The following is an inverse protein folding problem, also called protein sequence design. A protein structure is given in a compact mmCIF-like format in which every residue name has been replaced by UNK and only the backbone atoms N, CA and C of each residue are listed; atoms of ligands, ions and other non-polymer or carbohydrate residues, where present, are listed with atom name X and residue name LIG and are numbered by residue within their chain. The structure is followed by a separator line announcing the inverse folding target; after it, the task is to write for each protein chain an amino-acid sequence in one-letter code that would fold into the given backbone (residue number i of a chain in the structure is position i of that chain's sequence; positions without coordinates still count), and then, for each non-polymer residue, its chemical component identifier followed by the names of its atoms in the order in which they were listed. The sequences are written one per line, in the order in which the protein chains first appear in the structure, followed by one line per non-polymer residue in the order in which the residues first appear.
data_IF_312844806947
#
_entry.id   IF_312844806947
#
_cell.length_a   1.000
_cell.length_b   1.000
_cell.length_c   1.000
_cell.angle_alpha   90.00
_cell.angle_beta   90.00
_cell.angle_gamma   90.00
#
_symmetry.space_group_name_H-M   'P 1'
#
loop_
_entity.id
_entity.type
_entity.pdbx_description
1 polymer ?
#
# COMPACT_ATOMS: atom_id res chain seq x y z
N UNK A 1 -26.93 20.45 -16.77
CA UNK A 1 -25.93 19.55 -15.70
C UNK A 1 -25.18 18.21 -16.37
N UNK A 2 -24.12 18.04 -16.37
CA UNK A 2 -23.24 16.53 -17.05
C UNK A 2 -23.73 15.54 -15.78
N UNK A 3 -24.44 14.06 -16.38
CA UNK A 3 -24.96 13.47 -15.45
C UNK A 3 -23.34 12.71 -14.39
N UNK A 4 -23.82 12.87 -13.43
CA UNK A 4 -22.56 12.86 -12.39
C UNK A 4 -22.11 10.99 -12.78
N UNK A 5 -20.88 10.99 -12.66
CA UNK A 5 -20.64 9.67 -13.40
C UNK A 5 -20.50 9.05 -12.28
N UNK A 6 -20.91 7.78 -12.08
CA UNK A 6 -21.09 6.87 -10.80
C UNK A 6 -19.45 6.81 -10.21
N UNK A 7 -19.39 6.55 -9.12
CA UNK A 7 -18.23 6.76 -8.66
C UNK A 7 -17.44 5.34 -9.20
N UNK A 8 -16.10 5.62 -8.97
CA UNK A 8 -15.51 3.61 -9.65
C UNK A 8 -15.50 2.73 -8.54
N UNK A 9 -15.85 3.46 -7.51
CA UNK A 9 -15.63 2.83 -5.81
C UNK A 9 -16.59 2.95 -4.73
N UNK A 10 -16.47 2.04 -3.64
CA UNK A 10 -17.43 2.11 -2.62
C UNK A 10 -16.71 1.78 -1.56
N UNK A 11 -16.83 2.09 -0.14
CA UNK A 11 -16.15 1.28 1.27
C UNK A 11 -16.81 0.75 1.73
N UNK A 12 -16.47 -0.56 2.28
CA UNK A 12 -17.56 -1.41 3.15
C UNK A 12 -16.72 -2.37 3.79
N UNK A 13 -17.93 -3.34 4.55
CA UNK A 13 -16.83 -4.14 5.44
C UNK A 13 -15.87 -5.27 4.22
N UNK A 14 -14.73 -5.61 4.71
CA UNK A 14 -14.02 -6.74 4.04
C UNK A 14 -13.92 -8.02 4.92
N UNK A 15 -13.93 -8.82 3.94
CA UNK A 15 -13.55 -10.01 5.10
C UNK A 15 -12.16 -10.36 5.22
N UNK A 16 -11.14 -9.43 4.52
CA UNK A 16 -9.79 -9.79 4.58
C UNK A 16 -9.21 -9.11 5.84
N UNK A 17 -9.72 -7.96 5.91
CA UNK A 17 -9.44 -7.06 7.67
C UNK A 17 -10.15 -5.84 7.71
N UNK A 18 -10.76 -5.26 8.45
CA UNK A 18 -11.36 -4.20 8.40
C UNK A 18 -12.23 -3.75 7.53
N UNK A 19 -11.90 -2.68 6.94
CA UNK A 19 -12.43 -1.99 5.71
C UNK A 19 -11.77 -2.62 4.58
N UNK A 20 -12.76 -2.67 3.42
CA UNK A 20 -12.11 -2.40 2.01
C UNK A 20 -12.68 -1.50 1.01
N UNK A 21 -11.81 -1.41 -0.28
CA UNK A 21 -12.52 -0.69 -0.98
C UNK A 21 -12.73 -1.31 -2.07
N UNK A 22 -14.39 -1.43 -2.94
CA UNK A 22 -14.37 -2.44 -4.16
C UNK A 22 -15.12 -1.14 -4.94
N UNK A 23 -15.12 -2.06 -6.03
CA UNK A 23 -15.28 -1.64 -7.26
C UNK A 23 -17.08 -1.84 -6.98
N UNK A 24 -17.61 -0.31 -7.09
CA UNK A 24 -19.18 0.23 -7.76
C UNK A 24 -19.23 -0.15 -9.07
N UNK A 25 -18.69 -0.05 -10.35
CA UNK A 25 -19.42 -0.41 -11.20
C UNK A 25 -17.65 -1.24 -12.07
N UNK A 26 -17.89 -2.00 -13.32
CA UNK A 26 -17.18 -2.71 -13.71
C UNK A 26 -16.09 -1.78 -14.04
N UNK A 27 -14.67 -1.82 -13.78
CA UNK A 27 -13.51 -0.99 -13.73
C UNK A 27 -12.57 -1.59 -15.11
N UNK A 28 -12.53 -0.57 -16.29
CA UNK A 28 -11.45 -0.97 -17.40
C UNK A 28 -10.21 -0.94 -16.68
N UNK A 29 -8.94 -2.01 -16.86
CA UNK A 29 -7.78 -2.36 -17.33
C UNK A 29 -6.95 -0.32 -17.36
N UNK A 30 -5.69 -0.15 -16.51
CA UNK A 30 -5.53 1.46 -16.69
C UNK A 30 -6.47 2.22 -16.37
N UNK A 31 -7.32 2.22 -15.66
CA UNK A 31 -8.16 3.44 -14.62
C UNK A 31 -7.72 3.33 -13.67
N UNK A 32 -7.47 4.93 -13.67
CA UNK A 32 -7.07 5.72 -12.34
C UNK A 32 -8.26 5.73 -11.47
N UNK A 33 -8.34 4.96 -10.61
CA UNK A 33 -9.39 4.86 -9.42
C UNK A 33 -9.49 5.97 -8.78
N UNK A 34 -8.29 5.96 -7.91
CA UNK A 34 -8.49 7.23 -7.01
C UNK A 34 -7.14 7.66 -6.24
N UNK A 35 -6.28 9.21 -5.73
CA UNK A 35 -5.64 9.44 -5.89
C UNK A 35 -5.42 9.09 -4.35
N UNK A 36 -4.23 8.26 -3.84
CA UNK A 36 -4.00 8.23 -2.63
C UNK A 36 -3.70 9.93 -1.41
N UNK A 37 -4.79 9.83 -0.88
CA UNK A 37 -4.54 11.28 0.03
C UNK A 37 -4.26 10.96 1.40
N UNK A 38 -3.86 12.32 1.64
CA UNK A 38 -3.27 12.55 3.20
C UNK A 38 -2.08 13.34 3.62
N UNK A 39 -1.85 14.00 4.76
CA UNK A 39 -1.18 14.29 5.01
C UNK A 39 0.56 14.41 4.68
N UNK A 40 1.35 15.68 4.67
CA UNK A 40 2.63 14.85 3.51
C UNK A 40 3.49 15.03 4.66
N UNK A 41 4.35 14.33 5.29
CA UNK A 41 5.34 14.04 6.20
C UNK A 41 6.78 14.07 6.07
N UNK A 42 8.12 14.23 6.81
CA UNK A 42 8.89 13.74 6.25
C UNK A 42 8.99 12.21 7.34
N UNK A 43 9.77 11.60 6.50
CA UNK A 43 10.25 10.13 6.97
C UNK A 43 10.86 10.06 8.68
N UNK A 44 11.25 11.21 8.96
CA UNK A 44 11.70 11.22 10.17
C UNK A 44 10.48 11.62 11.51
N UNK A 45 9.85 12.45 11.04
CA UNK A 45 7.86 12.77 11.46
C UNK A 45 7.36 11.58 11.57
N UNK A 46 7.46 10.53 10.29
CA UNK A 46 6.70 9.36 10.40
C UNK A 46 7.17 8.64 11.20
N UNK A 47 8.57 8.06 11.87
CA UNK A 47 8.84 7.83 12.64
C UNK A 47 8.47 8.31 14.06
N UNK A 48 9.02 9.46 14.35
CA UNK A 48 8.37 9.79 15.40
C UNK A 48 6.75 9.72 15.90
N UNK A 49 6.20 8.85 15.00
CA UNK A 49 4.67 9.00 15.27
C UNK A 49 4.34 7.61 14.81
N UNK A 50 5.24 6.88 14.92
CA UNK A 50 4.93 5.27 14.83
C UNK A 50 5.92 4.78 16.27
N UNK A 51 4.75 3.64 17.29
CA UNK A 51 3.34 3.50 16.25
C UNK A 51 2.44 4.24 16.74
N UNK A 52 1.58 4.89 15.74
CA UNK A 52 0.44 5.58 15.55
C UNK A 52 -0.98 5.01 16.73
N UNK A 53 -0.83 3.12 16.92
CA UNK A 53 -1.51 2.99 17.83
C UNK A 53 -0.48 2.10 18.82
N UNK A 54 -0.49 2.22 19.84
CA UNK A 54 0.43 1.14 20.38
C UNK A 54 -0.27 -0.17 21.06
N UNK A 55 -1.34 -0.30 20.67
CA UNK A 55 -2.51 -1.75 20.92
C UNK A 55 -2.14 -2.38 19.35
N UNK A 56 -2.11 -1.78 18.06
CA UNK A 56 -1.90 -2.29 17.35
C UNK A 56 -0.80 -1.77 16.19
N UNK A 57 0.21 -1.79 16.81
CA UNK A 57 2.21 -0.82 16.52
C UNK A 57 2.28 -1.00 15.08
N UNK A 58 1.37 -2.59 14.18
CA UNK A 58 1.91 -2.43 13.05
C UNK A 58 0.98 -2.22 11.80
N UNK A 59 -0.17 -1.43 12.21
CA UNK A 59 -1.37 -0.60 11.44
C UNK A 59 -0.90 0.97 11.28
N UNK A 60 0.01 1.12 10.36
CA UNK A 60 -0.57 2.54 9.84
C UNK A 60 -1.11 2.90 8.20
N UNK A 61 -1.37 3.90 8.51
CA UNK A 61 -1.86 4.70 6.61
C UNK A 61 -1.04 5.18 5.98
N UNK A 62 0.82 5.09 6.55
CA UNK A 62 1.82 5.98 5.85
C UNK A 62 2.25 5.07 4.49
N UNK A 63 2.09 5.79 3.58
CA UNK A 63 2.62 5.73 2.26
C UNK A 63 3.74 6.59 2.08
N UNK A 64 5.08 5.41 1.86
CA UNK A 64 6.37 6.26 1.33
C UNK A 64 6.31 6.37 0.21
N UNK A 65 7.29 7.60 -0.46
CA UNK A 65 6.99 8.27 -2.03
C UNK A 65 8.66 8.33 -2.20
N UNK A 66 8.65 8.04 -3.56
CA UNK A 66 10.12 8.09 -4.37
C UNK A 66 11.00 9.80 -3.83
N UNK A 67 10.51 10.66 -3.44
CA UNK A 67 10.68 11.86 -3.32
C UNK A 67 11.09 12.04 -1.79
N UNK A 68 11.52 10.55 -1.31
CA UNK A 68 11.93 10.63 0.45
C UNK A 68 10.97 10.69 1.59
N UNK A 69 9.34 11.66 1.02
CA UNK A 69 8.80 11.86 1.92
C UNK A 69 7.57 11.31 2.14
N UNK A 70 6.65 11.38 3.19
CA UNK A 70 5.44 10.29 3.58
C UNK A 70 3.98 10.75 3.42
N UNK A 71 3.39 10.08 2.87
CA UNK A 71 1.62 9.82 2.85
C UNK A 71 1.31 9.95 4.24
N UNK A 72 0.55 10.73 5.16
CA UNK A 72 -0.04 9.66 6.19
C UNK A 72 -1.58 9.81 5.59
N UNK A 73 -2.12 9.16 5.77
CA UNK A 73 -3.52 8.59 5.42
C UNK A 73 -4.41 8.60 6.44
N UNK A 74 -3.74 8.59 7.73
CA UNK A 74 -4.82 9.12 8.68
C UNK A 74 -5.18 10.35 9.86
N UNK A 75 -4.23 11.27 8.64
CA UNK A 75 -4.20 12.66 8.75
C UNK A 75 -4.95 13.07 7.41
N UNK A 76 -6.66 13.88 6.94
CA UNK A 76 -6.40 14.20 6.37
C UNK A 76 -6.89 13.23 4.91
N UNK A 77 -6.69 12.21 5.29
CA UNK A 77 -7.39 11.14 4.31
C UNK A 77 -7.92 10.92 3.40
N UNK A 78 -8.49 10.28 2.96
CA UNK A 78 -9.70 9.50 1.97
C UNK A 78 -9.48 8.11 1.79
N UNK A 79 -10.51 7.61 1.16
CA UNK A 79 -11.12 6.15 1.04
C UNK A 79 -9.83 5.44 0.55
N UNK A 80 -8.64 5.83 0.07
CA UNK A 80 -7.77 5.25 -0.54
C UNK A 80 -7.03 4.26 0.57
N UNK A 81 -6.89 4.85 1.73
CA UNK A 81 -6.53 4.32 3.16
C UNK A 81 -7.04 2.80 3.43
N UNK A 82 -7.57 2.53 2.84
CA UNK A 82 -8.76 1.01 3.42
C UNK A 82 -8.66 0.41 2.25
N UNK A 83 -8.11 0.18 1.26
CA UNK A 83 -7.58 -1.00 0.22
C UNK A 83 -6.45 -1.61 0.49
N UNK A 84 -6.60 -3.29 0.66
CA UNK A 84 -6.33 -3.66 1.10
C UNK A 84 -5.20 -4.32 0.43
N UNK A 85 -3.82 -5.12 1.44
CA UNK A 85 -2.83 -5.90 0.70
C UNK A 85 -3.48 -6.99 -0.28
N UNK A 86 -2.48 -7.50 -1.00
CA UNK A 86 -2.47 -8.61 -1.76
C UNK A 86 -1.24 -9.04 -2.17
N UNK A 87 -0.91 -9.88 -2.11
CA UNK A 87 0.49 -10.34 -2.86
C UNK A 87 -0.30 -11.10 -4.81
N UNK A 88 -1.14 -11.34 -4.80
CA UNK A 88 -2.08 -11.50 -5.94
C UNK A 88 -2.63 -9.84 -6.43
N UNK A 89 -2.20 -9.04 -6.44
CA UNK A 89 -3.06 -7.76 -6.60
C UNK A 89 -3.84 -7.64 -8.05
N UNK A 90 -5.13 -6.64 -7.97
CA UNK A 90 -5.66 -5.99 -9.27
C UNK A 90 -5.31 -4.64 -9.78
N UNK A 91 -5.02 -4.25 -8.56
CA UNK A 91 -4.47 -2.85 -8.69
C UNK A 91 -2.73 -2.57 -8.15
N UNK A 92 -2.32 -1.50 -8.71
CA UNK A 92 -1.03 -0.79 -8.65
C UNK A 92 -1.25 0.78 -8.30
N UNK A 93 -0.28 0.92 -7.26
CA UNK A 93 0.50 2.15 -7.35
C UNK A 93 1.24 2.93 -8.10
N UNK A 94 0.51 4.30 -8.58
CA UNK A 94 1.92 4.93 -9.86
C UNK A 94 2.02 6.46 -9.26
N UNK A 95 3.67 6.95 -8.83
CA UNK A 95 3.48 8.05 -8.83
C UNK A 95 3.59 8.69 -10.16
N UNK A 96 3.15 10.32 -9.37
CA UNK A 96 3.49 11.08 -10.85
C UNK A 96 4.44 11.21 -10.87
N UNK A 97 5.14 12.08 -12.25
CA UNK A 97 6.24 12.32 -12.45
C UNK A 97 7.48 13.23 -11.48
N UNK A 98 6.89 13.97 -10.33
CA UNK A 98 7.37 14.58 -9.25
C UNK A 98 7.27 14.02 -7.67
N UNK A 99 6.68 12.52 -8.07
CA UNK A 99 6.58 11.87 -6.60
C UNK A 99 5.66 12.70 -5.51
N UNK A 100 5.04 13.82 -6.06
CA UNK A 100 4.05 15.07 -5.68
C UNK A 100 2.67 14.06 -5.16
N UNK A 101 2.31 12.91 -6.07
CA UNK A 101 0.21 12.36 -5.68
C UNK A 101 1.12 10.83 -6.31
N UNK A 102 0.28 9.88 -5.64
CA UNK A 102 0.07 8.50 -5.51
C UNK A 102 -1.12 8.67 -6.35
N UNK A 103 -1.51 7.81 -7.31
CA UNK A 103 -2.53 6.85 -8.17
C UNK A 103 -2.92 5.67 -7.72
N UNK A 104 -3.79 4.60 -7.45
CA UNK A 104 -4.37 3.64 -7.60
C UNK A 104 -4.72 3.62 -8.77
N UNK A 105 -4.25 2.37 -9.66
CA UNK A 105 -4.63 1.59 -11.12
C UNK A 105 -5.08 0.72 -11.50
N UNK A 106 -6.26 0.41 -12.06
CA UNK A 106 -6.38 -1.21 -12.43
C UNK A 106 -5.02 -1.59 -13.35
N UNK A 107 -5.13 -2.95 -12.83
CA UNK A 107 -3.57 -3.34 -13.56
C UNK A 107 -4.57 -4.63 -14.61
N UNK A 108 -5.97 -4.52 -14.27
CA UNK A 108 -6.40 -5.60 -15.65
C UNK A 108 -8.24 -4.85 -14.97
N UNK A 109 -8.94 -5.73 -15.80
CA UNK A 109 -10.37 -5.20 -15.70
C UNK A 109 -10.97 -5.91 -14.36
N UNK A 110 -11.38 -4.88 -13.82
CA UNK A 110 -11.97 -5.48 -12.59
C UNK A 110 -13.93 -5.68 -12.81
N UNK A 111 -14.45 -6.53 -12.05
CA UNK A 111 -16.07 -6.69 -12.38
C UNK A 111 -16.76 -5.43 -11.17
N UNK A 112 -17.76 -5.38 -11.28
CA UNK A 112 -18.29 -4.33 -9.92
C UNK A 112 -18.42 -5.52 -9.05
N UNK A 113 -18.67 -5.21 -7.33
CA UNK A 113 -18.43 -5.95 -6.63
C UNK A 113 -17.51 -6.43 -5.85
N UNK A 114 -15.90 -6.41 -6.81
CA UNK A 114 -14.87 -7.20 -6.68
C UNK A 114 -14.14 -6.19 -5.75
N UNK A 115 -13.48 -6.64 -4.65
CA UNK A 115 -12.53 -5.68 -3.76
C UNK A 115 -10.88 -5.40 -4.58
N UNK A 116 -10.95 -4.27 -4.49
CA UNK A 116 -9.44 -3.74 -4.85
C UNK A 116 -8.24 -3.93 -3.88
N UNK A 117 -7.08 -4.48 -4.24
CA UNK A 117 -5.92 -4.76 -3.29
C UNK A 117 -4.75 -4.29 -4.51
N UNK A 118 -3.75 -3.87 -3.39
CA UNK A 118 -2.59 -3.44 -4.07
C UNK A 118 -1.37 -4.10 -3.07
N UNK A 119 -0.28 -4.29 -4.04
CA UNK A 119 0.90 -5.00 -3.18
C UNK A 119 1.67 -3.61 -2.15
N UNK A 120 1.35 -3.73 -0.87
CA UNK A 120 2.03 -2.38 -0.26
C UNK A 120 3.34 -2.66 -0.21
N UNK A 121 4.01 -3.62 -0.69
CA UNK A 121 5.79 -3.33 -1.00
C UNK A 121 6.38 -3.30 0.38
N UNK A 122 6.26 -3.41 1.42
CA UNK A 122 6.54 -2.73 2.66
C UNK A 122 8.12 -2.79 3.23
N UNK A 123 9.00 -2.06 2.67
CA UNK A 123 10.62 -2.11 3.03
C UNK A 123 11.01 -1.88 4.07
N UNK A 124 11.19 -2.92 5.45
CA UNK A 124 12.14 -2.97 6.34
C UNK A 124 13.41 -2.67 6.48
N UNK A 125 14.22 -1.51 6.99
CA UNK A 125 15.27 -1.67 7.37
C UNK A 125 15.92 -2.70 7.97
N UNK A 126 16.94 -3.31 7.75
CA UNK A 126 18.31 -4.51 8.60
C UNK A 126 17.44 -5.96 7.86
N UNK A 127 17.71 -6.59 8.81
CA UNK A 127 17.55 -8.18 8.49
C UNK A 127 15.66 -8.20 8.47
N UNK A 128 15.34 -8.96 7.95
CA UNK A 128 13.92 -9.21 7.89
C UNK A 128 13.90 -10.86 8.52
N UNK A 129 13.86 -10.98 9.92
CA UNK A 129 13.40 -12.23 10.64
C UNK A 129 12.61 -13.40 10.74
N UNK A 130 12.42 -14.22 11.07
CA UNK A 130 11.25 -14.89 11.16
C UNK A 130 10.04 -14.10 11.61
N UNK A 131 10.70 -13.29 13.25
CA UNK A 131 9.65 -13.07 13.89
C UNK A 131 8.79 -11.74 13.42
N UNK A 132 9.45 -11.05 12.86
CA UNK A 132 8.88 -10.00 12.02
C UNK A 132 8.20 -10.44 10.84
N UNK A 133 8.47 -11.23 10.18
CA UNK A 133 7.65 -11.76 9.15
C UNK A 133 6.36 -12.23 9.46
N UNK A 134 6.33 -12.60 10.71
CA UNK A 134 4.63 -12.88 11.80
C UNK A 134 4.43 -12.07 12.29
N UNK A 135 4.54 -10.81 12.41
CA UNK A 135 4.57 -9.74 13.08
C UNK A 135 3.58 -8.73 11.55
N UNK A 136 3.82 -8.83 10.22
CA UNK A 136 3.64 -8.24 9.10
C UNK A 136 2.81 -9.83 8.58
N UNK A 137 2.38 -11.03 9.49
CA UNK A 137 2.24 -11.82 8.10
C UNK A 137 0.83 -11.50 6.92
N UNK A 138 0.95 -12.14 5.93
CA UNK A 138 -0.09 -11.76 4.79
C UNK A 138 -1.54 -12.85 4.91
N UNK A 139 -2.58 -12.44 4.65
CA UNK A 139 -3.55 -13.07 5.21
C UNK A 139 -4.57 -13.13 3.51
N UNK A 140 -3.44 -12.62 2.59
CA UNK A 140 -4.30 -12.03 1.74
C UNK A 140 -5.08 -13.57 0.15
N UNK A 141 -4.53 -14.95 1.11
CA UNK A 141 -5.39 -16.23 -0.19
C UNK A 141 -5.15 -16.39 -0.93
N UNK A 142 -3.93 -15.28 -1.66
CA UNK A 142 -3.43 -15.41 -3.10
C UNK A 142 -2.38 -16.60 -3.01
N UNK A 143 -2.96 -17.27 -4.49
CA UNK A 143 -2.14 -18.89 -4.43
C UNK A 143 -0.39 -18.67 -4.42
N UNK A 144 0.38 -17.37 -4.86
CA UNK A 144 1.47 -16.70 -5.08
C UNK A 144 1.92 -16.27 -3.61
N UNK A 145 0.83 -16.06 -2.75
CA UNK A 145 1.17 -15.33 -1.14
C UNK A 145 2.66 -15.79 -0.55
N UNK A 146 3.47 -14.57 -0.02
CA UNK A 146 4.61 -14.44 0.25
C UNK A 146 4.57 -14.51 1.35
N UNK A 147 3.48 -15.29 2.16
CA UNK A 147 3.20 -15.31 3.75
C UNK A 147 3.64 -13.98 4.57
N UNK A 148 4.10 -12.92 4.05
CA UNK A 148 3.99 -11.72 4.78
C UNK A 148 3.76 -10.62 3.83
N UNK A 149 3.73 -8.93 4.79
CA UNK A 149 3.25 -8.10 3.76
C UNK A 149 4.54 -7.35 3.48
N UNK A 150 6.22 -7.67 4.19
CA UNK A 150 7.05 -7.47 3.82
C UNK A 150 7.34 -7.49 2.38
N UNK A 151 8.30 -6.64 1.72
CA UNK A 151 9.18 -6.60 0.80
C UNK A 151 10.17 -7.27 0.95
N UNK A 152 10.27 -9.00 0.28
CA UNK A 152 11.44 -9.77 0.36
C UNK A 152 12.32 -9.46 -0.57
N UNK A 153 13.97 -9.35 -0.27
CA UNK A 153 14.64 -9.83 -1.41
C UNK A 153 14.75 -10.74 -2.44
N UNK A 154 14.77 -10.50 -3.90
CA UNK A 154 14.77 -11.51 -4.61
C UNK A 154 15.88 -12.69 -4.68
N UNK A 155 15.39 -13.77 -4.29
CA UNK A 155 16.38 -14.52 -4.33
C UNK A 155 17.29 -14.89 -5.23
N UNK A 156 18.88 -14.31 -5.49
CA UNK A 156 19.73 -14.13 -6.63
C UNK A 156 20.61 -13.65 -6.45
N UNK A 157 20.32 -12.42 -5.56
CA UNK A 157 21.69 -11.24 -5.32
C UNK A 157 22.80 -11.39 -4.53
N UNK A 158 24.40 -11.80 -4.40
CA UNK A 158 24.98 -11.70 -3.42
C UNK A 158 24.46 -10.13 -2.84
N UNK A 159 24.67 -10.26 -1.47
CA UNK A 159 24.92 -8.78 -0.54
C UNK A 159 26.66 -8.00 -1.26
N UNK A 160 26.22 -7.12 -1.53
CA UNK A 160 27.42 -6.31 -2.01
C UNK A 160 27.88 -5.56 -0.75
N UNK A 161 28.44 -6.14 0.43
CA UNK A 161 29.19 -5.05 1.64
C UNK A 161 29.44 -3.79 0.96
N UNK A 162 28.91 -2.80 1.47
CA UNK A 162 29.50 -1.47 0.97
C UNK A 162 30.39 -1.43 2.80
N UNK A 163 31.64 -1.61 2.17
CA UNK A 163 32.90 -1.38 2.77
C UNK A 163 32.97 0.31 3.29
N UNK A 164 32.82 0.71 4.59
CA UNK A 164 32.91 1.79 5.40
C UNK A 164 34.24 1.97 4.73
N UNK A 165 34.63 2.94 3.97
CA UNK A 165 35.74 3.56 4.03
C UNK A 165 36.16 5.11 4.50
N UNK A 166 36.76 4.79 6.21
CA UNK A 166 37.12 6.01 7.01
C UNK A 166 38.03 6.09 6.35
N UNK A 167 38.85 7.02 5.62
CA UNK A 167 40.10 7.86 5.12
C UNK A 167 40.10 9.37 5.25
#
# INVERSE_FOLDING_TARGET
MAPQSKPWHIVKESTLHGMGVFAAVDIPKGTRIIEYGGKRITSERADELHPVNPEDPFHTFFFSLSSGNVIDGGDKGNDARWINHSCGPNCESQESTKGKRVYIVALQDIPAGAELFYDYGLVMEGRITKALRKQYECLCGASTCRGTMLALPKRGKPRTRKTDAAG
#
